data_IF_462530294268
#
_entry.id   IF_462530294268
#
_cell.length_a   1.000
_cell.length_b   1.000
_cell.length_c   1.000
_cell.angle_alpha   90.00
_cell.angle_beta   90.00
_cell.angle_gamma   90.00
#
_symmetry.space_group_name_H-M   'P 1'
#
loop_
_entity.id
_entity.type
_entity.pdbx_description
1 polymer ?
#
# COMPACT_ATOMS: atom_id res chain seq x y z
N UNK A 1 14.42 -16.41 -0.25
CA UNK A 1 14.31 -15.06 -1.21
C UNK A 1 12.90 -14.40 -0.84
N UNK A 2 12.14 -15.41 -0.34
CA UNK A 2 10.54 -14.62 0.59
C UNK A 2 11.33 -14.03 1.98
N UNK A 3 12.29 -14.79 2.73
CA UNK A 3 12.32 -13.30 3.92
C UNK A 3 12.66 -12.53 4.07
N UNK A 4 13.40 -12.44 2.82
CA UNK A 4 14.67 -11.10 2.03
C UNK A 4 13.66 -10.27 1.90
N UNK A 5 12.38 -10.80 1.26
CA UNK A 5 11.36 -9.64 0.57
C UNK A 5 10.70 -9.31 2.08
N UNK A 6 10.08 -9.81 2.57
CA UNK A 6 9.24 -9.35 3.97
C UNK A 6 9.91 -8.35 4.75
N UNK A 7 11.19 -9.05 5.23
CA UNK A 7 12.05 -7.95 6.05
C UNK A 7 12.42 -6.88 5.41
N UNK A 8 12.75 -6.35 3.90
CA UNK A 8 12.91 -5.15 3.25
C UNK A 8 11.81 -4.58 3.01
N UNK A 9 10.44 -4.93 3.17
CA UNK A 9 9.10 -4.06 2.82
C UNK A 9 8.79 -4.25 4.32
N UNK A 10 9.21 -4.88 5.60
CA UNK A 10 8.77 -4.21 6.81
C UNK A 10 9.98 -2.97 7.17
N UNK A 11 11.17 -2.93 6.40
CA UNK A 11 11.64 -1.92 6.82
C UNK A 11 11.34 -0.85 6.31
N UNK A 12 11.15 -0.62 4.75
CA UNK A 12 10.60 0.56 4.40
C UNK A 12 9.23 0.92 5.19
N UNK A 13 8.26 0.26 5.83
CA UNK A 13 7.24 0.55 6.35
C UNK A 13 7.49 0.89 8.13
N UNK A 14 8.41 0.16 8.41
CA UNK A 14 9.08 1.09 9.45
C UNK A 14 9.07 2.73 9.42
N UNK A 15 10.35 3.04 8.20
CA UNK A 15 10.07 4.59 7.53
C UNK A 15 9.27 5.08 7.54
N UNK A 16 8.41 4.90 6.77
CA UNK A 16 7.36 5.37 6.15
C UNK A 16 6.46 5.79 7.96
N UNK A 17 6.45 4.59 8.46
CA UNK A 17 5.59 4.99 9.35
C UNK A 17 5.99 6.75 10.84
N UNK A 18 7.27 6.41 10.79
CA UNK A 18 8.43 6.72 11.38
C UNK A 18 8.53 8.71 10.75
N UNK A 19 8.57 8.59 9.83
CA UNK A 19 8.07 10.12 9.05
C UNK A 19 6.69 10.36 8.56
N UNK A 20 5.72 9.25 8.57
CA UNK A 20 4.34 9.79 8.63
C UNK A 20 3.91 10.38 10.61
N UNK A 21 4.44 9.94 10.97
CA UNK A 21 4.39 10.20 12.70
C UNK A 21 4.75 11.80 12.62
N UNK A 22 6.64 11.93 12.16
CA UNK A 22 7.08 12.85 12.33
C UNK A 22 6.44 13.90 11.74
N UNK A 23 6.06 13.86 10.41
CA UNK A 23 5.48 14.93 9.54
C UNK A 23 4.26 15.24 9.13
N UNK A 24 3.27 14.50 9.89
CA UNK A 24 1.85 15.28 10.07
C UNK A 24 1.22 14.93 9.20
N UNK A 25 1.67 14.61 7.26
CA UNK A 25 1.37 14.30 6.43
C UNK A 25 0.38 13.24 6.55
N UNK A 26 -0.87 13.49 5.95
CA UNK A 26 -1.81 12.56 5.83
C UNK A 26 -1.79 11.77 4.68
N UNK A 27 -1.24 12.14 3.44
CA UNK A 27 -0.78 10.76 2.23
C UNK A 27 -0.13 10.58 2.81
N UNK A 28 1.43 10.27 3.46
CA UNK A 28 2.51 10.02 4.11
C UNK A 28 2.22 8.53 4.69
N UNK A 29 1.00 9.00 5.81
CA UNK A 29 -0.06 7.95 6.78
C UNK A 29 -0.28 7.18 6.11
N UNK A 30 -1.48 7.52 5.11
CA UNK A 30 -1.97 6.59 4.40
C UNK A 30 -1.21 5.72 3.53
N UNK A 31 -0.26 6.11 3.02
CA UNK A 31 0.74 4.73 2.44
C UNK A 31 1.58 4.28 3.25
N UNK A 32 1.90 4.62 4.85
CA UNK A 32 2.71 4.18 5.78
C UNK A 32 1.23 3.02 6.04
N UNK A 33 0.25 2.69 6.51
CA UNK A 33 -0.81 2.14 6.93
C UNK A 33 -0.85 1.43 5.51
N UNK A 34 -0.77 1.75 4.05
CA UNK A 34 -0.64 0.72 3.29
C UNK A 34 0.42 -0.36 3.18
N UNK A 35 1.08 0.26 3.31
CA UNK A 35 2.54 -0.64 3.73
C UNK A 35 2.30 -1.23 4.42
N UNK A 36 2.27 -1.06 5.73
CA UNK A 36 2.16 -1.85 6.88
C UNK A 36 1.11 -3.12 7.04
N UNK A 37 -0.14 -2.51 6.30
CA UNK A 37 -1.01 -4.13 6.16
C UNK A 37 -0.83 -5.18 5.16
N UNK A 38 0.33 -4.55 3.49
CA UNK A 38 0.89 -5.20 2.82
C UNK A 38 1.65 -6.60 3.78
N UNK A 39 2.99 -5.71 4.41
CA UNK A 39 3.73 -6.39 4.99
C UNK A 39 2.83 -7.62 6.02
N UNK A 40 2.38 -7.14 6.56
CA UNK A 40 1.10 -8.43 7.54
C UNK A 40 0.48 -9.24 6.73
N UNK A 41 0.11 -8.48 5.70
CA UNK A 41 -0.63 -9.91 4.65
C UNK A 41 0.82 -10.73 3.99
N UNK A 42 1.83 -10.04 3.81
CA UNK A 42 2.80 -11.05 3.18
C UNK A 42 3.32 -12.53 4.21
N UNK A 43 3.31 -11.53 5.69
CA UNK A 43 3.82 -12.25 7.28
C UNK A 43 2.76 -13.57 7.01
N UNK A 44 1.32 -13.32 6.54
CA UNK A 44 0.29 -14.32 6.72
C UNK A 44 0.66 -15.48 5.67
N UNK A 45 1.23 -15.12 4.18
CA UNK A 45 1.46 -15.98 3.15
C UNK A 45 2.56 -16.85 3.61
N UNK A 46 3.68 -16.43 4.15
CA UNK A 46 4.84 -16.92 4.61
C UNK A 46 5.41 -18.55 5.74
N UNK A 47 4.28 -18.67 6.52
CA UNK A 47 3.95 -19.80 7.05
C UNK A 47 3.24 -20.77 6.27
N UNK A 48 3.43 -21.02 4.97
CA UNK A 48 3.28 -21.97 4.18
C UNK A 48 1.39 -22.45 3.97
N UNK A 49 1.30 -20.71 3.42
CA UNK A 49 -0.33 -21.44 2.23
C UNK A 49 -0.01 -22.37 2.01
N UNK A 50 -0.11 -23.47 2.36
CA UNK A 50 0.32 -24.60 1.78
C UNK A 50 -0.45 -25.42 0.87
N UNK A 51 -0.60 -24.51 -0.60
CA UNK A 51 -1.14 -25.10 -1.66
C UNK A 51 -2.79 -25.55 -1.40
N UNK A 52 -3.17 -25.54 -0.28
CA UNK A 52 -4.77 -26.41 -0.29
C UNK A 52 -5.67 -25.11 -0.74
N UNK A 53 -6.87 -25.24 -0.93
CA UNK A 53 -7.79 -24.30 -1.40
C UNK A 53 -8.46 -23.70 -0.01
N UNK A 54 -8.38 -24.49 1.23
CA UNK A 54 -8.83 -23.69 2.52
C UNK A 54 -7.57 -22.68 2.58
N UNK A 55 -6.45 -22.94 2.91
CA UNK A 55 -5.46 -22.04 3.17
C UNK A 55 -5.31 -20.85 2.30
N UNK A 56 -5.48 -20.84 0.74
CA UNK A 56 -5.89 -19.75 -0.21
C UNK A 56 -7.12 -18.85 0.19
N UNK A 57 -8.05 -19.27 0.45
CA UNK A 57 -9.81 -18.91 1.47
C UNK A 57 -9.60 -18.52 2.55
N UNK A 58 -8.58 -19.01 3.20
CA UNK A 58 -8.09 -18.23 5.27
C UNK A 58 -6.98 -17.04 4.38
N UNK A 59 -5.79 -17.10 3.85
CA UNK A 59 -5.33 -15.55 3.89
C UNK A 59 -6.25 -14.60 2.69
N UNK A 60 -7.25 -15.20 1.74
CA UNK A 60 -8.02 -14.20 1.13
C UNK A 60 -8.46 -13.32 1.70
N UNK A 61 -9.54 -13.75 2.67
CA UNK A 61 -10.42 -13.51 3.88
C UNK A 61 -9.31 -12.33 4.98
N UNK A 62 -8.58 -13.16 5.37
CA UNK A 62 -7.38 -12.19 6.05
C UNK A 62 -6.92 -10.99 5.79
N UNK A 63 -6.73 -11.28 4.24
CA UNK A 63 -5.92 -9.89 3.58
C UNK A 63 -6.60 -8.90 3.66
N UNK A 64 -8.48 -9.33 2.69
CA UNK A 64 -9.40 -8.51 2.59
C UNK A 64 -10.01 -7.87 3.90
N UNK A 65 -9.52 -8.32 5.18
CA UNK A 65 -10.18 -8.26 6.14
C UNK A 65 -8.81 -6.56 6.89
N UNK A 66 -7.75 -6.93 6.70
CA UNK A 66 -6.41 -5.77 6.97
C UNK A 66 -7.10 -4.76 6.22
N UNK A 67 -6.98 -5.17 4.66
CA UNK A 67 -7.36 -3.91 3.90
C UNK A 67 -8.40 -3.23 4.17
N UNK A 68 -9.48 -3.57 4.57
CA UNK A 68 -10.38 -2.82 4.70
C UNK A 68 -10.31 -2.16 6.41
N UNK A 69 -9.52 -2.65 6.99
CA UNK A 69 -9.28 -1.83 8.19
C UNK A 69 -7.97 -0.65 8.09
N UNK A 70 -7.10 -0.73 7.24
CA UNK A 70 -6.34 0.04 6.77
C UNK A 70 -6.80 0.91 5.81
N UNK A 71 -8.07 0.79 5.10
CA UNK A 71 -9.23 1.59 4.39
C UNK A 71 -9.72 2.57 5.32
N UNK A 72 -10.48 2.14 6.11
CA UNK A 72 -11.30 2.77 7.62
C UNK A 72 -10.28 3.71 8.12
N UNK A 73 -9.12 3.10 8.51
CA UNK A 73 -8.49 4.18 9.78
C UNK A 73 -7.47 4.60 8.54
N UNK A 74 -7.20 5.03 7.60
CA UNK A 74 -6.67 6.09 6.13
C UNK A 74 -8.02 7.28 6.24
N UNK A 75 -8.84 6.65 5.95
CA UNK A 75 -10.06 7.92 5.80
C UNK A 75 -10.63 8.17 6.99
N UNK A 76 -10.49 7.71 8.15
CA UNK A 76 -10.91 8.59 9.48
C UNK A 76 -8.93 9.73 9.90
N UNK A 77 -8.37 9.06 9.22
CA UNK A 77 -7.13 10.11 9.36
C UNK A 77 -6.63 11.30 8.64
N UNK A 78 -7.31 10.77 7.41
CA UNK A 78 -8.00 12.08 6.42
C UNK A 78 -9.03 13.23 7.07
N UNK A 79 -9.87 12.16 7.61
CA UNK A 79 -10.91 13.40 8.01
C UNK A 79 -10.19 14.15 9.27
N UNK A 80 -9.69 13.58 9.70
CA UNK A 80 -9.25 13.91 11.41
C UNK A 80 -8.13 15.64 10.54
N UNK A 81 -6.85 15.41 9.47
CA UNK A 81 -6.39 16.23 8.78
C UNK A 81 -6.80 17.05 8.19
N UNK A 82 -8.60 16.83 7.58
CA UNK A 82 -9.17 18.02 6.74
C UNK A 82 -9.82 18.66 7.92
N UNK A 83 -10.13 18.55 9.06
CA UNK A 83 -10.75 19.20 9.68
C UNK A 83 -9.93 20.78 10.56
N UNK A 84 -8.31 19.72 10.62
CA UNK A 84 -7.50 20.56 11.19
C UNK A 84 -6.38 21.22 10.57
N UNK A 85 -6.78 21.44 8.72
CA UNK A 85 -6.11 22.23 8.04
C UNK A 85 -6.10 23.45 8.18
N UNK A 86 -7.35 24.23 9.21
CA UNK A 86 -6.87 25.48 9.38
C UNK A 86 -6.26 26.34 11.10
N UNK A 87 -5.98 24.60 11.86
CA UNK A 87 -5.79 25.02 12.95
C UNK A 87 -4.07 25.07 13.41
N UNK A 88 -3.50 25.47 12.16
CA UNK A 88 -1.75 25.50 12.10
C UNK A 88 -0.87 24.75 12.80
N UNK A 89 -0.99 23.69 12.76
CA UNK A 89 0.73 22.73 13.47
C UNK A 89 1.50 23.32 12.57
N UNK A 90 2.28 23.51 13.52
CA UNK A 90 3.91 24.04 13.06
C UNK A 90 4.48 22.78 12.58
N UNK A 91 5.00 22.80 11.59
CA UNK A 91 6.29 21.19 10.96
C UNK A 91 6.92 21.16 12.34
N UNK A 92 6.83 20.87 13.43
CA UNK A 92 8.14 20.22 14.27
C UNK A 92 9.21 19.69 13.20
N UNK A 93 10.48 20.32 13.18
CA UNK A 93 11.74 19.93 12.80
C UNK A 93 12.04 18.51 12.93
N UNK A 94 12.82 17.55 12.20
CA UNK A 94 12.77 16.46 12.48
C UNK A 94 13.77 16.08 12.55
N UNK A 95 14.59 16.28 13.90
CA UNK A 95 16.34 15.88 14.43
C UNK A 95 16.49 14.55 13.69
N UNK A 96 17.79 14.30 12.85
CA UNK A 96 18.03 12.79 12.91
C UNK A 96 19.67 13.20 12.74
N UNK A 97 20.80 12.63 13.69
CA UNK A 97 21.65 12.67 13.32
C UNK A 97 22.51 13.84 13.63
N UNK A 98 21.66 15.19 14.06
CA UNK A 98 22.12 16.17 14.33
C UNK A 98 21.73 17.33 13.17
N UNK A 99 21.63 16.53 12.05
CA UNK A 99 20.65 17.24 10.92
C UNK A 99 19.32 17.76 10.82
N UNK A 100 18.81 18.95 10.78
CA UNK A 100 16.93 19.25 10.60
C UNK A 100 16.71 18.94 9.65
N UNK A 101 15.66 18.27 9.18
CA UNK A 101 14.98 17.90 7.88
C UNK A 101 13.28 18.67 8.19
N UNK A 102 13.34 19.23 6.88
CA UNK A 102 11.78 20.01 6.82
C UNK A 102 11.16 17.85 6.71
N UNK A 103 9.88 18.02 7.11
CA UNK A 103 9.28 16.99 7.47
C UNK A 103 8.81 16.32 6.08
N UNK A 104 8.32 17.68 5.09
CA UNK A 104 7.76 17.22 4.23
C UNK A 104 9.14 16.61 2.59
N UNK A 105 10.13 17.57 2.77
CA UNK A 105 11.65 16.70 2.15
C UNK A 105 11.87 15.73 2.45
N UNK A 106 12.09 14.92 4.03
CA UNK A 106 12.38 13.88 4.31
C UNK A 106 11.10 12.84 3.61
N UNK A 107 9.96 13.04 3.85
CA UNK A 107 8.62 12.31 3.31
C UNK A 107 9.05 11.75 2.05
N UNK A 108 9.45 13.03 1.52
CA UNK A 108 9.37 12.81 -0.37
C UNK A 108 10.79 11.70 -0.35
N UNK A 109 12.07 11.62 0.10
CA UNK A 109 12.65 11.09 0.07
C UNK A 109 12.52 9.25 0.37
N UNK A 110 11.49 9.25 1.46
CA UNK A 110 11.42 7.95 2.03
C UNK A 110 10.14 7.39 0.99
N UNK A 111 9.84 8.28 0.19
CA UNK A 111 8.41 7.55 -0.75
C UNK A 111 9.36 7.19 -1.70
N UNK A 112 10.30 8.07 -2.04
CA UNK A 112 11.11 7.76 -3.54
C UNK A 112 11.83 6.84 -2.93
N UNK A 113 12.86 6.33 -2.17
CA UNK A 113 13.70 5.16 -2.11
C UNK A 113 12.38 3.91 -2.15
N UNK A 114 11.15 4.30 -1.14
CA UNK A 114 10.14 3.04 -0.99
C UNK A 114 9.90 2.75 -2.67
N UNK A 115 9.40 3.97 -3.55
CA UNK A 115 9.47 3.46 -5.04
C UNK A 115 10.12 2.34 -5.77
N UNK A 116 11.34 2.78 -5.41
CA UNK A 116 12.23 1.93 -6.01
C UNK A 116 12.51 0.53 -5.77
N UNK A 117 12.30 0.36 -4.21
CA UNK A 117 12.10 -1.33 -3.67
C UNK A 117 10.88 -2.03 -3.96
N UNK A 118 9.66 -0.88 -3.74
CA UNK A 118 8.28 -1.63 -3.92
C UNK A 118 8.42 -1.80 -5.39
N UNK A 119 8.63 -1.13 -6.08
CA UNK A 119 8.75 -1.17 -7.91
C UNK A 119 9.61 -2.71 -8.12
N UNK A 120 10.43 -2.55 -7.64
CA UNK A 120 11.07 -3.93 -7.89
C UNK A 120 10.55 -4.88 -7.21
N UNK A 121 9.72 -5.16 -6.40
CA UNK A 121 8.88 -6.13 -5.98
C UNK A 121 7.23 -6.38 -6.90
N UNK A 122 6.63 -5.23 -7.07
CA UNK A 122 5.86 -5.10 -8.28
C UNK A 122 6.15 -6.00 -9.38
N UNK A 123 7.61 -5.63 -10.08
CA UNK A 123 7.78 -6.08 -11.24
C UNK A 123 7.98 -7.17 -11.03
N UNK A 124 8.50 -8.22 -10.25
CA UNK A 124 8.57 -9.62 -9.89
C UNK A 124 7.19 -9.91 -10.12
N UNK A 125 6.51 -9.42 -9.57
CA UNK A 125 5.18 -10.24 -9.22
C UNK A 125 4.44 -9.89 -10.52
N UNK A 126 4.61 -8.96 -11.16
CA UNK A 126 3.61 -8.75 -12.38
C UNK A 126 4.63 -9.69 -13.66
N UNK A 127 5.68 -9.84 -13.49
CA UNK A 127 6.16 -11.10 -14.33
C UNK A 127 5.94 -12.33 -13.93
N UNK A 128 5.67 -12.77 -12.43
CA UNK A 128 5.14 -14.03 -12.13
C UNK A 128 3.57 -14.52 -13.15
N UNK A 129 2.80 -13.27 -12.76
CA UNK A 129 1.59 -13.14 -13.19
C UNK A 129 1.41 -13.68 -14.79
N UNK A 130 1.87 -12.66 -15.21
CA UNK A 130 2.06 -12.69 -17.13
C UNK A 130 2.69 -14.05 -17.71
N UNK A 131 3.45 -14.72 -16.54
CA UNK A 131 4.12 -15.97 -17.27
C UNK A 131 3.17 -16.91 -17.08
N UNK A 132 2.33 -16.91 -15.81
CA UNK A 132 1.11 -17.64 -15.08
C UNK A 132 0.18 -17.40 -16.40
N UNK A 133 -0.29 -16.24 -16.91
CA UNK A 133 -1.49 -15.92 -17.66
C UNK A 133 -1.14 -16.87 -19.29
N UNK A 134 0.34 -16.86 -19.44
CA UNK A 134 0.29 -17.17 -20.96
C UNK A 134 0.70 -18.85 -20.57
N UNK A 135 1.02 -19.25 -19.46
CA UNK A 135 1.03 -20.42 -19.14
C UNK A 135 -0.72 -21.27 -19.15
N UNK A 136 -1.34 -20.39 -18.68
CA UNK A 136 -2.86 -20.91 -18.77
C UNK A 136 -3.83 -21.05 -20.05
N UNK A 137 -2.90 -20.29 -21.04
CA UNK A 137 -3.46 -20.12 -22.41
C UNK A 137 -4.06 -18.22 -22.79
N UNK A 138 -3.79 -17.60 -21.62
CA UNK A 138 -4.61 -16.81 -22.15
C UNK A 138 -3.61 -15.21 -22.16
N UNK A 139 -4.75 -14.88 -23.05
CA UNK A 139 -4.39 -13.52 -23.98
C UNK A 139 -4.34 -11.66 -23.33
N UNK A 140 -5.65 -12.32 -22.21
CA UNK A 140 -5.89 -11.14 -21.77
C UNK A 140 -5.81 -10.92 -20.77
N UNK A 141 -5.21 -9.91 -20.03
CA UNK A 141 -4.83 -10.01 -18.50
C UNK A 141 -5.74 -9.62 -17.50
N UNK A 142 -6.92 -8.68 -17.84
CA UNK A 142 -8.09 -7.96 -17.06
C UNK A 142 -9.42 -9.68 -16.93
N UNK A 143 -8.80 -10.25 -18.01
CA UNK A 143 -9.75 -11.57 -18.27
C UNK A 143 -9.48 -12.87 -17.05
N UNK A 144 -8.47 -12.81 -16.89
CA UNK A 144 -6.98 -13.77 -16.32
C UNK A 144 -7.26 -12.99 -14.76
N UNK A 145 -7.46 -11.76 -14.76
CA UNK A 145 -7.75 -11.08 -13.12
C UNK A 145 -9.18 -11.55 -12.85
N UNK A 146 -9.82 -11.56 -13.95
CA UNK A 146 -11.15 -11.77 -13.24
C UNK A 146 -11.59 -13.08 -13.21
N UNK A 147 -11.27 -14.05 -13.96
CA UNK A 147 -10.97 -15.92 -13.62
C UNK A 147 -10.40 -16.18 -12.18
N UNK A 148 -9.10 -15.52 -11.88
CA UNK A 148 -8.53 -15.50 -10.41
C UNK A 148 -8.17 -16.76 -10.43
N UNK A 149 -7.70 -17.71 -11.56
CA UNK A 149 -6.84 -18.90 -11.46
C UNK A 149 -5.95 -19.89 -10.48
N UNK A 150 -5.32 -18.44 -9.64
CA UNK A 150 -4.47 -18.66 -8.85
C UNK A 150 -4.42 -16.79 -7.78
N UNK A 151 -5.58 -17.07 -7.12
CA UNK A 151 -5.88 -15.67 -6.08
C UNK A 151 -5.03 -15.39 -5.74
N UNK A 152 -3.97 -16.18 -4.92
CA UNK A 152 -3.03 -15.81 -4.14
C UNK A 152 -2.04 -14.92 -4.87
N UNK A 153 -1.74 -15.55 -5.97
CA UNK A 153 -0.21 -14.77 -6.99
C UNK A 153 -1.00 -12.83 -7.53
N UNK A 154 -3.07 -13.60 -7.92
CA UNK A 154 -3.49 -12.03 -8.40
C UNK A 154 -3.70 -11.01 -7.38
N UNK A 155 -3.84 -11.34 -5.77
CA UNK A 155 -3.58 -10.85 -5.02
C UNK A 155 -2.66 -9.90 -4.78
N UNK A 156 -1.79 -10.79 -4.48
CA UNK A 156 -0.06 -10.08 -4.09
C UNK A 156 0.32 -9.02 -5.32
N UNK A 157 -0.63 -9.76 -6.47
CA UNK A 157 0.16 -8.48 -8.00
C UNK A 157 -0.30 -7.81 -8.14
N UNK A 158 -1.81 -7.32 -7.61
CA UNK A 158 -2.82 -6.96 -7.14
C UNK A 158 -2.30 -5.87 -5.97
N UNK A 159 -1.98 -6.17 -4.94
CA UNK A 159 -1.58 -5.34 -3.63
C UNK A 159 -0.33 -4.49 -3.76
N UNK A 160 0.32 -5.50 -4.93
CA UNK A 160 1.89 -4.57 -5.28
C UNK A 160 1.50 -3.61 -6.16
N UNK A 161 0.95 -3.37 -7.46
CA UNK A 161 -0.16 -2.48 -8.25
C UNK A 161 -0.84 -1.40 -7.07
N UNK A 162 -1.54 -1.51 -6.43
CA UNK A 162 -1.95 -0.70 -5.50
C UNK A 162 -0.70 0.25 -4.71
N UNK A 163 0.07 -0.32 -4.28
CA UNK A 163 1.04 0.13 -3.84
C UNK A 163 2.01 1.13 -5.05
N UNK A 164 2.21 0.80 -5.58
CA UNK A 164 2.46 1.26 -6.81
C UNK A 164 2.10 2.83 -7.01
N UNK A 165 0.70 2.90 -7.20
CA UNK A 165 -0.30 3.48 -7.39
C UNK A 165 -0.07 4.53 -6.45
N UNK A 166 -0.61 4.06 -4.87
CA UNK A 166 -0.74 4.79 -3.59
C UNK A 166 0.66 5.56 -3.58
N UNK A 167 2.09 5.08 -4.36
CA UNK A 167 2.89 5.66 -3.75
C UNK A 167 3.37 6.94 -4.70
N UNK A 168 2.33 6.72 -6.22
CA UNK A 168 2.77 7.51 -7.10
C UNK A 168 1.94 8.66 -6.49
N UNK A 169 0.14 8.88 -5.96
CA UNK A 169 -0.41 9.98 -5.46
C UNK A 169 0.52 10.57 -4.31
N UNK A 170 1.07 9.67 -2.95
CA UNK A 170 1.87 10.74 -2.40
C UNK A 170 2.69 11.43 -2.53
N UNK A 171 3.16 11.04 -3.65
CA UNK A 171 4.93 11.85 -3.79
C UNK A 171 3.64 13.31 -4.52
N UNK A 172 2.87 12.91 -5.36
CA UNK A 172 1.79 14.02 -5.84
C UNK A 172 1.35 15.12 -4.85
N UNK A 173 0.60 14.28 -3.95
CA UNK A 173 0.14 15.08 -2.43
C UNK A 173 0.71 16.04 -2.12
N UNK A 174 2.10 15.45 -1.36
CA UNK A 174 3.02 16.06 -0.68
C UNK A 174 3.92 16.72 -1.57
N UNK A 175 4.39 16.88 -2.62
CA UNK A 175 5.20 17.39 -3.57
C UNK A 175 4.35 18.54 -3.79
N UNK A 176 2.72 18.72 -4.12
CA UNK A 176 2.17 19.64 -4.66
C UNK A 176 1.62 20.84 -3.38
N UNK A 177 1.59 20.19 -2.32
CA UNK A 177 1.66 21.11 -0.82
C UNK A 177 2.70 21.43 -0.75
N UNK A 178 3.91 21.08 -0.83
CA UNK A 178 5.39 21.75 -0.39
C UNK A 178 5.42 22.33 -1.42
N UNK A 179 4.86 22.88 -3.05
CA UNK A 179 4.43 23.41 -3.92
C UNK A 179 4.05 24.99 -3.97
N UNK A 180 2.67 24.53 -3.69
CA UNK A 180 1.30 25.32 -3.48
C UNK A 180 0.93 25.84 -2.19
N UNK A 181 1.89 25.29 -1.19
CA UNK A 181 1.48 25.56 0.40
C UNK A 181 0.27 25.23 0.58
N UNK A 182 -0.58 24.55 -0.17
CA UNK A 182 -1.64 24.15 0.30
C UNK A 182 -1.84 22.90 0.45
N UNK A 183 -2.05 22.56 1.72
CA UNK A 183 -2.79 20.77 2.47
C UNK A 183 -3.97 20.54 1.49
N UNK A 184 -4.61 21.48 1.40
CA UNK A 184 -5.61 20.21 0.85
C UNK A 184 -5.53 19.17 -0.40
N UNK A 185 -4.47 19.26 -0.93
CA UNK A 185 -3.86 18.11 -1.69
C UNK A 185 -3.54 16.87 -1.52
N UNK A 186 -2.25 17.23 0.14
CA UNK A 186 -2.02 16.06 0.71
C UNK A 186 -3.18 15.48 1.03
N UNK A 187 -4.40 16.42 1.30
CA UNK A 187 -5.73 15.28 2.03
C UNK A 187 -6.60 15.03 1.12
N UNK A 188 -6.34 15.32 -0.29
CA UNK A 188 -7.65 14.60 -1.82
C UNK A 188 -7.05 13.60 -2.34
N UNK A 189 -5.70 13.42 -2.50
CA UNK A 189 -4.16 12.40 -2.51
C UNK A 189 -4.45 10.98 -1.34
N UNK A 190 -4.52 11.57 -0.14
CA UNK A 190 -4.40 10.57 0.57
C UNK A 190 -6.11 9.93 0.55
N UNK A 191 -7.13 10.84 0.77
CA UNK A 191 -8.60 10.25 0.50
C UNK A 191 -8.19 9.01 -0.83
N UNK A 192 -7.74 9.09 -1.53
CA UNK A 192 -8.26 8.35 -2.75
C UNK A 192 -7.11 7.53 -2.23
N UNK A 193 -6.08 7.40 -1.90
CA UNK A 193 -5.17 5.89 -1.28
C UNK A 193 -5.88 5.50 -0.46
N UNK A 194 -6.90 5.53 0.51
CA UNK A 194 -7.47 5.41 1.12
C UNK A 194 -8.70 4.70 0.65
N UNK A 195 -9.49 5.16 -0.32
CA UNK A 195 -10.15 4.24 -0.86
C UNK A 195 -9.76 3.54 -1.93
N UNK A 196 -8.73 3.73 -2.59
CA UNK A 196 -8.02 2.22 -3.48
C UNK A 196 -7.76 0.86 -2.77
N UNK A 197 -7.21 1.01 -1.20
CA UNK A 197 -6.66 0.24 -0.56
C UNK A 197 -8.56 -0.51 0.18
N UNK A 198 -9.71 -0.03 0.11
CA UNK A 198 -10.94 -0.21 0.17
C UNK A 198 -11.16 -1.00 -1.18
N UNK A 199 -11.03 -0.81 -2.37
CA UNK A 199 -11.72 -1.17 -3.35
C UNK A 199 -10.73 -2.44 -3.80
N UNK A 200 -9.58 -2.83 -3.37
CA UNK A 200 -8.60 -3.93 -3.70
C UNK A 200 -9.16 -4.88 -2.14
N UNK A 201 -9.68 -4.06 -0.81
CA UNK A 201 -10.00 -5.14 -0.17
C UNK A 201 -11.56 -5.87 -0.30
N UNK A 202 -12.56 -4.99 -0.72
CA UNK A 202 -13.74 -5.09 -1.62
C UNK A 202 -13.40 -6.56 -2.96
N UNK A 203 -12.35 -6.14 -3.89
CA UNK A 203 -12.37 -7.13 -4.70
C UNK A 203 -11.50 -8.69 -4.25
N UNK A 204 -10.80 -8.57 -3.69
CA UNK A 204 -10.11 -9.75 -2.67
C UNK A 204 -11.50 -10.51 -1.78
N UNK A 205 -12.52 -9.91 -1.32
CA UNK A 205 -13.01 -10.46 -0.58
C UNK A 205 -14.61 -11.14 -1.81
N UNK A 206 -14.67 -10.49 -2.66
CA UNK A 206 -15.48 -11.22 -3.87
C UNK A 206 -14.93 -12.36 -4.55
N UNK A 207 -13.41 -12.23 -4.92
CA UNK A 207 -12.79 -13.25 -5.10
C UNK A 207 -12.68 -14.94 -4.27
N UNK A 208 -12.65 -14.39 -3.08
CA UNK A 208 -13.06 -15.56 -2.34
C UNK A 208 -14.10 -15.69 -2.18
N UNK A 209 -15.36 -15.06 -1.93
CA UNK A 209 -16.77 -15.61 -1.96
C UNK A 209 -16.94 -16.41 -4.03
N UNK A 210 -17.06 -15.80 -4.87
CA UNK A 210 -16.52 -16.88 -6.22
C UNK A 210 -16.29 -17.95 -5.83
N UNK A 211 -14.84 -18.59 -5.04
CA UNK A 211 -14.69 -19.67 -4.74
C UNK A 211 -15.44 -20.51 -3.61
N UNK A 212 -16.48 -20.22 -3.11
CA UNK A 212 -16.78 -20.85 -2.06
C UNK A 212 -18.35 -21.63 -2.57
N UNK A 213 -19.05 -20.84 -3.92
CA UNK A 213 -19.70 -21.46 -4.78
C UNK A 213 -19.01 -22.71 -5.57
#
# INVERSE_FOLDING_TARGET
MAITAITTNALVTVLKLATAVAGGSASMMNEALRSLMSTISQGLLFPGSGGSDHDQKKYLRSTAGLFSIGAGLGLAHTWHVWHNLGNGQEPVLVEIFGMFFDPLGLGLIVLGIAFIIEGRAFLITLKAFLVAMRQDGATNPCSYLLEAKNPTLVAVTLGNLVAMIGLALAIMGIGLTAVTGNGIWDVGFSALIAIMLGGLAFYLGLVNCKKAL
#
